data_IF_497480240147
#
_entry.id   IF_497480240147
#
_cell.length_a   1.000
_cell.length_b   1.000
_cell.length_c   1.000
_cell.angle_alpha   90.00
_cell.angle_beta   90.00
_cell.angle_gamma   90.00
#
_symmetry.space_group_name_H-M   'P 1'
#
loop_
_entity.id
_entity.type
_entity.pdbx_description
1 polymer ?
#
# COMPACT_ATOMS: atom_id res chain seq x y z
N UNK A 1 -29.76 -1.47 7.62
CA UNK A 1 -28.48 0.04 6.86
C UNK A 1 -27.32 0.05 7.69
N UNK A 2 -26.26 -0.87 7.13
CA UNK A 2 -25.08 -1.01 8.25
C UNK A 2 -24.02 0.21 7.38
N UNK A 3 -24.46 0.55 5.98
CA UNK A 3 -23.64 1.88 5.29
C UNK A 3 -23.42 2.94 6.13
N UNK A 4 -24.39 3.92 6.49
CA UNK A 4 -24.67 4.85 7.34
C UNK A 4 -23.92 5.04 9.00
N UNK A 5 -22.70 3.73 9.15
CA UNK A 5 -22.50 3.72 10.70
C UNK A 5 -21.23 3.58 10.16
N UNK A 6 -20.44 3.21 8.76
CA UNK A 6 -19.20 3.18 8.24
C UNK A 6 -18.70 4.38 7.27
N UNK A 7 -19.75 5.23 6.62
CA UNK A 7 -19.14 6.53 6.23
C UNK A 7 -18.79 7.47 7.18
N UNK A 8 -17.31 8.26 6.70
CA UNK A 8 -16.76 8.77 7.49
C UNK A 8 -16.42 8.68 8.60
N UNK A 9 -16.23 7.36 8.90
CA UNK A 9 -15.49 7.09 10.40
C UNK A 9 -14.09 6.52 10.34
N UNK A 10 -13.21 6.57 11.56
CA UNK A 10 -12.27 5.80 11.59
C UNK A 10 -12.30 5.28 12.41
N UNK A 11 -11.93 3.67 11.64
CA UNK A 11 -12.25 2.57 12.65
C UNK A 11 -10.59 2.15 13.31
N UNK A 12 -10.41 2.35 14.46
CA UNK A 12 -9.12 1.69 15.18
C UNK A 12 -9.58 0.09 15.64
N UNK A 13 -8.68 -1.01 15.18
CA UNK A 13 -8.79 -2.04 15.51
C UNK A 13 -8.23 -3.07 14.44
N UNK A 14 -8.16 -4.20 14.93
CA UNK A 14 -7.40 -5.20 13.86
C UNK A 14 -8.56 -5.28 12.32
N UNK A 15 -7.36 -5.24 11.50
CA UNK A 15 -7.93 -5.09 9.64
C UNK A 15 -8.46 -6.17 9.21
N UNK A 16 -8.11 -6.86 9.63
CA UNK A 16 -8.74 -8.49 9.24
C UNK A 16 -10.12 -8.80 10.31
N UNK A 17 -10.10 -8.44 10.68
CA UNK A 17 -11.76 -8.12 11.75
C UNK A 17 -12.47 -7.07 11.16
N UNK A 18 -12.35 -6.54 11.11
CA UNK A 18 -12.97 -4.90 10.51
C UNK A 18 -13.25 -4.93 8.87
N UNK A 19 -12.58 -5.69 8.36
CA UNK A 19 -12.55 -5.68 7.25
C UNK A 19 -13.90 -6.67 6.46
N UNK A 20 -14.05 -7.78 7.46
CA UNK A 20 -15.09 -8.93 7.76
C UNK A 20 -16.57 -8.19 7.62
N UNK A 21 -16.24 -7.15 8.57
CA UNK A 21 -17.84 -6.42 8.99
C UNK A 21 -18.25 -5.47 7.39
N UNK A 22 -17.59 -4.90 6.76
CA UNK A 22 -17.64 -4.34 5.68
C UNK A 22 -18.44 -5.43 4.76
N UNK A 23 -19.64 -4.94 3.87
CA UNK A 23 -20.61 -5.93 3.09
C UNK A 23 -19.93 -6.14 1.69
N UNK A 24 -20.38 -7.59 1.24
CA UNK A 24 -19.58 -7.58 -0.15
C UNK A 24 -20.01 -6.46 -1.53
N UNK A 25 -18.76 -5.93 -2.39
CA UNK A 25 -19.58 -5.26 -3.26
C UNK A 25 -19.82 -4.02 -2.94
N UNK A 26 -19.53 -3.34 -1.98
CA UNK A 26 -19.20 -2.22 -1.43
C UNK A 26 -18.47 -0.89 -1.80
N UNK A 27 -17.52 -1.00 -1.89
CA UNK A 27 -16.04 -0.27 -2.00
C UNK A 27 -16.02 -0.12 -3.39
N UNK A 28 -15.70 1.27 -3.93
CA UNK A 28 -15.02 2.02 -5.40
C UNK A 28 -14.00 2.09 -5.46
N UNK A 29 -13.34 1.84 -4.88
CA UNK A 29 -11.63 2.49 -4.48
C UNK A 29 -11.46 1.73 -2.67
N UNK A 30 -9.84 1.10 -2.59
CA UNK A 30 -9.38 0.69 -1.61
C UNK A 30 -7.88 1.31 -1.87
N UNK A 31 -7.39 2.18 -0.62
CA UNK A 31 -5.75 2.40 -0.68
C UNK A 31 -5.70 1.63 0.40
N UNK A 32 -4.54 0.88 0.54
CA UNK A 32 -3.73 -0.33 1.51
C UNK A 32 -2.34 0.27 1.77
N UNK A 33 -2.01 0.68 2.76
CA UNK A 33 -0.99 0.43 3.53
C UNK A 33 -0.74 -0.80 4.58
N UNK A 34 -0.21 -1.66 4.15
CA UNK A 34 -0.17 -2.80 4.61
C UNK A 34 1.36 -3.12 5.77
N UNK A 35 1.26 -3.87 6.52
CA UNK A 35 2.77 -3.96 7.02
C UNK A 35 3.85 -4.56 6.26
N UNK A 36 4.90 -3.66 6.29
CA UNK A 36 6.21 -3.60 5.12
C UNK A 36 7.10 -5.05 5.51
N UNK A 37 6.75 -5.81 6.92
CA UNK A 37 7.49 -6.85 7.84
C UNK A 37 9.32 -6.22 7.55
N UNK A 38 9.57 -5.50 8.17
CA UNK A 38 10.99 -4.56 8.12
C UNK A 38 12.06 -5.72 8.47
N UNK A 39 11.60 -6.47 9.62
CA UNK A 39 12.73 -7.45 9.77
C UNK A 39 13.58 -6.72 10.31
N UNK A 40 13.64 -5.41 11.08
CA UNK A 40 14.65 -4.81 12.02
C UNK A 40 15.45 -6.03 13.01
N UNK A 41 16.60 -6.59 12.97
CA UNK A 41 17.39 -7.56 13.83
C UNK A 41 17.78 -6.57 15.36
N UNK A 42 17.88 -5.11 15.49
CA UNK A 42 18.32 -4.43 15.77
C UNK A 42 17.83 -3.29 15.88
N UNK A 43 17.87 -2.31 17.14
CA UNK A 43 17.29 -1.07 17.00
C UNK A 43 18.29 -0.07 16.10
N UNK A 44 17.34 0.62 15.64
CA UNK A 44 17.89 1.72 14.85
C UNK A 44 18.37 2.82 15.29
N UNK A 45 19.76 3.67 15.35
CA UNK A 45 19.97 4.57 15.62
C UNK A 45 20.14 6.02 14.77
N UNK A 46 20.16 6.81 14.90
CA UNK A 46 20.57 8.10 14.14
C UNK A 46 21.60 8.35 14.22
N UNK A 47 22.62 8.45 13.60
CA UNK A 47 24.25 9.69 13.60
C UNK A 47 24.37 10.47 14.81
N UNK A 48 23.50 10.59 15.50
CA UNK A 48 23.11 11.81 17.11
C UNK A 48 23.44 10.78 18.00
N UNK A 49 23.29 9.01 17.82
CA UNK A 49 22.57 8.48 18.82
C UNK A 49 21.37 8.29 19.17
N UNK A 50 20.26 9.13 18.79
CA UNK A 50 19.05 9.12 19.13
C UNK A 50 18.18 7.80 18.52
N UNK A 51 17.26 7.17 19.34
CA UNK A 51 16.25 6.09 18.81
C UNK A 51 15.51 6.54 17.64
N UNK A 52 15.34 5.57 16.48
CA UNK A 52 14.61 5.51 15.88
C UNK A 52 12.73 5.17 16.18
N UNK A 53 12.00 5.42 16.61
CA UNK A 53 10.91 4.48 17.55
C UNK A 53 10.09 4.00 16.44
N UNK A 54 10.66 3.76 15.11
CA UNK A 54 9.26 3.94 14.54
C UNK A 54 8.96 2.49 14.01
N UNK A 55 10.11 1.70 14.42
CA UNK A 55 10.35 0.30 13.81
C UNK A 55 10.41 -1.50 15.01
N UNK A 56 9.45 -1.00 15.68
CA UNK A 56 9.68 -1.71 16.98
C UNK A 56 8.30 -2.56 17.21
N UNK A 57 7.25 -2.76 16.49
CA UNK A 57 6.12 -2.96 16.33
C UNK A 57 5.55 -4.01 15.85
N UNK A 58 4.73 -4.94 17.06
CA UNK A 58 4.75 -6.44 17.09
C UNK A 58 3.54 -6.62 15.61
N UNK A 59 3.25 -5.79 15.23
CA UNK A 59 2.42 -5.85 14.02
C UNK A 59 2.96 -5.78 12.90
N UNK A 60 4.34 -5.45 12.68
CA UNK A 60 5.18 -5.88 11.78
C UNK A 60 6.07 -6.84 11.93
N UNK A 61 6.02 -7.36 12.59
CA UNK A 61 6.59 -8.68 12.45
C UNK A 61 6.29 -9.68 12.42
N UNK A 62 6.67 -10.91 11.65
CA UNK A 62 5.89 -12.16 10.47
C UNK A 62 6.75 -12.75 11.30
N UNK A 63 6.88 -14.37 11.75
CA UNK A 63 7.91 -15.52 12.24
C UNK A 63 8.72 -15.69 10.92
N UNK A 64 8.05 -15.67 9.77
CA UNK A 64 8.53 -16.39 8.24
C UNK A 64 7.62 -15.24 6.80
N UNK A 65 8.38 -15.26 5.88
CA UNK A 65 7.79 -15.21 4.64
C UNK A 65 6.43 -16.13 4.38
N UNK A 66 6.10 -17.11 4.72
CA UNK A 66 5.04 -17.90 4.61
C UNK A 66 3.61 -17.26 5.60
N UNK A 67 4.37 -16.93 6.75
CA UNK A 67 3.17 -16.18 7.50
C UNK A 67 3.07 -14.65 7.20
N UNK A 68 3.89 -14.28 6.49
CA UNK A 68 3.52 -13.17 6.06
C UNK A 68 2.50 -13.03 4.72
N UNK A 69 3.18 -14.31 3.99
CA UNK A 69 1.98 -14.36 2.88
C UNK A 69 0.57 -15.10 3.20
N UNK A 70 0.45 -15.71 3.88
CA UNK A 70 -0.83 -16.07 4.67
C UNK A 70 -1.66 -15.11 5.08
N UNK A 71 -0.96 -14.05 5.84
CA UNK A 71 -1.58 -12.52 6.26
C UNK A 71 -2.01 -11.79 5.14
N UNK A 72 -1.25 -11.42 4.24
CA UNK A 72 -0.95 -10.48 2.90
C UNK A 72 -2.77 -11.61 1.96
N UNK A 73 -2.31 -12.50 1.81
CA UNK A 73 -3.60 -13.10 1.04
C UNK A 73 -4.80 -13.38 1.85
N UNK A 74 -4.48 -13.12 3.08
CA UNK A 74 -6.20 -13.06 4.41
C UNK A 74 -6.58 -11.43 3.66
N UNK A 75 -5.98 -10.45 3.86
CA UNK A 75 -6.64 -9.09 3.84
C UNK A 75 -6.83 -8.72 2.21
N UNK A 76 -6.04 -9.16 1.00
CA UNK A 76 -6.24 -9.13 -0.17
C UNK A 76 -7.78 -9.60 -0.21
N UNK A 77 -8.04 -11.01 -0.03
CA UNK A 77 -9.24 -12.10 -0.75
C UNK A 77 -10.50 -11.15 0.50
N UNK A 78 -10.54 -10.23 1.42
CA UNK A 78 -11.16 -9.40 2.19
C UNK A 78 -11.33 -7.99 1.22
N UNK A 79 -10.50 -7.67 0.86
CA UNK A 79 -10.49 -6.48 -0.06
C UNK A 79 -11.33 -6.91 -1.45
N UNK A 80 -10.62 -7.81 -2.03
CA UNK A 80 -11.49 -8.10 -3.27
C UNK A 80 -12.98 -8.56 -3.10
N UNK A 81 -13.49 -8.95 -1.61
CA UNK A 81 -14.85 -9.55 -1.51
C UNK A 81 -15.28 -8.04 -1.54
N UNK A 82 -14.78 -7.12 -0.68
CA UNK A 82 -15.66 -5.74 -0.76
C UNK A 82 -15.46 -5.06 -1.48
N UNK A 83 -14.68 -4.84 -2.47
CA UNK A 83 -14.55 -4.35 -3.82
C UNK A 83 -16.30 -4.65 -5.02
N UNK A 84 -16.54 -3.10 -5.18
CA UNK A 84 -17.39 -3.77 -6.44
C UNK A 84 -16.72 -3.81 -7.43
N UNK A 85 -17.71 -4.50 -8.62
CA UNK A 85 -17.13 -5.29 -9.49
C UNK A 85 -16.06 -4.30 -10.68
N UNK A 86 -16.50 -2.89 -10.66
CA UNK A 86 -15.70 -1.78 -11.44
C UNK A 86 -14.55 -1.45 -10.40
N UNK A 87 -14.68 -1.50 -9.21
CA UNK A 87 -13.60 -1.20 -8.28
C UNK A 87 -12.04 -1.60 -8.40
N UNK A 88 -11.15 -0.42 -8.04
CA UNK A 88 -9.45 -0.62 -7.76
C UNK A 88 -9.31 -0.65 -6.44
N UNK A 89 -7.98 -1.11 -6.05
CA UNK A 89 -6.81 -1.15 -4.87
C UNK A 89 -5.88 -0.26 -5.51
N UNK A 90 -5.36 0.28 -4.59
CA UNK A 90 -3.72 1.05 -4.37
C UNK A 90 -3.23 0.16 -3.55
N UNK A 91 -2.19 -0.30 -3.23
CA UNK A 91 -1.38 -0.98 -2.54
C UNK A 91 0.09 -0.09 -2.70
N UNK A 92 0.36 0.18 -1.47
CA UNK A 92 1.99 1.01 -1.35
C UNK A 92 2.65 0.09 -0.09
N UNK A 93 4.01 0.38 -0.80
CA UNK A 93 5.41 -0.78 -0.06
C UNK A 93 5.97 -0.19 -0.66
N UNK A 94 6.77 -0.66 0.23
CA UNK A 94 8.64 -0.93 0.55
C UNK A 94 9.12 -2.25 -0.31
N UNK A 95 10.76 -2.20 -1.16
CA UNK A 95 11.49 -3.33 -1.32
C UNK A 95 11.18 -4.43 -0.55
N UNK A 96 11.00 -4.34 0.67
CA UNK A 96 10.71 -5.28 1.77
C UNK A 96 9.72 -6.20 1.43
N UNK A 97 8.33 -5.91 0.73
CA UNK A 97 7.39 -6.36 1.01
C UNK A 97 6.43 -6.46 -0.45
N UNK A 98 6.81 -5.38 -1.51
CA UNK A 98 5.97 -4.80 -2.54
C UNK A 98 5.87 -5.99 -3.53
N UNK A 99 6.84 -7.19 -3.71
CA UNK A 99 7.06 -7.96 -4.64
C UNK A 99 6.60 -9.37 -4.17
N UNK A 100 6.13 -9.54 -3.08
CA UNK A 100 5.18 -10.62 -2.45
C UNK A 100 3.60 -9.59 -2.59
N UNK A 101 3.41 -8.76 -2.24
CA UNK A 101 2.46 -8.08 -2.37
C UNK A 101 1.94 -8.43 -3.83
N UNK A 102 2.40 -8.01 -4.72
CA UNK A 102 2.12 -7.76 -6.07
C UNK A 102 1.93 -9.42 -6.64
N UNK A 103 2.62 -10.68 -6.08
CA UNK A 103 2.68 -11.59 -6.87
C UNK A 103 1.24 -11.94 -6.44
N UNK A 104 1.18 -12.08 -5.05
CA UNK A 104 -0.64 -12.37 -4.18
C UNK A 104 -1.13 -11.37 -4.93
N UNK A 105 -1.37 -10.45 -5.33
CA UNK A 105 -2.83 -9.36 -6.11
C UNK A 105 -2.71 -10.32 -7.02
N UNK A 106 -1.81 -10.88 -7.96
CA UNK A 106 -1.82 -11.64 -9.45
C UNK A 106 -2.13 -12.85 -8.82
N UNK A 107 -2.14 -13.68 -7.76
CA UNK A 107 -2.59 -14.58 -7.67
C UNK A 107 -3.74 -14.80 -7.58
N UNK A 108 -4.37 -13.69 -6.81
CA UNK A 108 -6.13 -13.15 -6.19
C UNK A 108 -6.71 -12.84 -7.93
N UNK A 109 -6.32 -13.03 -8.98
CA UNK A 109 -6.51 -12.61 -10.48
C UNK A 109 -7.31 -11.23 -10.21
N UNK A 110 -6.40 -10.15 -9.71
CA UNK A 110 -6.47 -9.01 -9.91
C UNK A 110 -6.12 -8.20 -10.91
N UNK A 111 -6.54 -7.31 -11.41
CA UNK A 111 -5.84 -7.37 -12.85
C UNK A 111 -5.14 -5.85 -12.61
N UNK A 112 -3.27 -6.24 -12.48
CA UNK A 112 -2.71 -5.21 -12.26
C UNK A 112 -2.63 -4.26 -13.26
N UNK A 113 -3.19 -2.51 -13.45
CA UNK A 113 -2.83 -1.58 -14.05
C UNK A 113 -1.96 -1.14 -14.13
N UNK A 114 -1.34 -0.43 -13.35
CA UNK A 114 0.11 0.07 -12.93
C UNK A 114 0.93 -0.21 -11.61
N UNK A 115 2.48 -0.11 -11.57
CA UNK A 115 3.29 0.02 -11.02
C UNK A 115 3.15 1.91 -10.85
N UNK A 116 3.50 2.43 -9.75
CA UNK A 116 3.60 3.80 -10.07
C UNK A 116 4.64 3.97 -8.65
N UNK A 117 5.77 4.67 -9.25
CA UNK A 117 6.57 4.88 -8.64
C UNK A 117 6.73 6.35 -7.71
N UNK A 118 6.65 6.45 -6.27
CA UNK A 118 6.42 7.66 -5.53
C UNK A 118 7.71 7.63 -4.97
N UNK A 119 8.79 8.70 -5.98
CA UNK A 119 10.18 9.04 -5.97
C UNK A 119 10.27 10.55 -4.61
N UNK A 120 10.93 10.02 -3.43
CA UNK A 120 11.24 11.38 -2.44
C UNK A 120 11.99 12.17 -2.38
N UNK A 121 11.61 13.26 -2.39
CA UNK A 121 12.82 14.16 -2.82
C UNK A 121 13.36 14.67 -1.52
N UNK A 122 13.20 13.84 -0.60
CA UNK A 122 13.89 14.16 0.72
C UNK A 122 14.20 12.77 1.69
N UNK A 123 14.73 11.76 0.54
CA UNK A 123 14.78 10.68 1.26
C UNK A 123 15.79 10.50 2.57
N UNK A 124 15.42 9.01 3.25
CA UNK A 124 16.39 9.48 4.59
C UNK A 124 17.55 8.46 4.26
N UNK A 125 18.74 9.18 4.50
CA UNK A 125 19.77 8.95 3.77
C UNK A 125 19.89 7.13 4.45
N UNK A 126 21.28 6.31 3.66
CA UNK A 126 21.29 4.98 4.28
C UNK A 126 22.82 5.78 5.42
N UNK A 127 22.72 5.43 6.79
CA UNK A 127 23.96 5.69 7.53
C UNK A 127 24.89 5.68 7.91
N UNK A 128 24.80 3.79 7.44
CA UNK A 128 26.30 3.03 7.14
C UNK A 128 27.03 3.36 6.11
N UNK A 129 26.58 3.58 4.76
CA UNK A 129 26.69 4.04 3.44
C UNK A 129 26.81 2.71 3.34
N UNK A 130 26.16 1.45 2.94
CA UNK A 130 26.58 0.38 2.67
C UNK A 130 25.78 -0.76 1.93
N UNK A 131 24.82 0.75 1.15
CA UNK A 131 23.53 0.53 -0.04
C UNK A 131 22.94 1.88 -0.44
N UNK A 132 22.61 1.74 -1.15
CA UNK A 132 21.62 2.82 -1.88
C UNK A 132 20.96 3.49 -0.91
N UNK A 133 20.44 4.71 -0.91
CA UNK A 133 19.22 5.46 -0.03
C UNK A 133 18.23 4.48 -0.65
N UNK A 134 17.34 4.42 -0.27
CA UNK A 134 15.98 4.14 -0.31
C UNK A 134 15.11 5.26 -0.85
N UNK A 135 14.69 5.70 -1.48
CA UNK A 135 14.70 6.81 -2.14
C UNK A 135 13.19 7.21 -3.08
N UNK A 136 12.24 5.74 -3.09
CA UNK A 136 11.04 5.71 -3.65
C UNK A 136 10.24 4.60 -2.76
N UNK A 137 9.31 4.68 -3.22
CA UNK A 137 8.06 3.79 -2.53
C UNK A 137 7.44 3.32 -3.88
N UNK A 138 6.96 1.97 -4.06
CA UNK A 138 6.34 1.55 -5.12
C UNK A 138 5.05 1.38 -4.74
N UNK A 139 3.71 1.79 -5.81
CA UNK A 139 2.38 1.64 -5.53
C UNK A 139 1.81 0.77 -6.55
N UNK A 140 1.25 0.06 -5.88
CA UNK A 140 0.16 -1.22 -7.42
C UNK A 140 -1.15 -0.39 -7.01
N UNK A 141 -1.40 -0.34 -8.25
CA UNK A 141 -2.89 -0.08 -9.11
C UNK A 141 -3.31 -1.10 -9.79
N UNK A 142 -4.26 -1.65 -8.82
CA UNK A 142 -5.00 -2.57 -9.97
C UNK A 142 -6.72 -3.05 -10.00
N UNK A 143 -7.06 -3.18 -10.90
CA UNK A 143 -8.78 -3.28 -10.97
C UNK A 143 -9.10 -4.78 -10.52
N UNK A 144 -10.10 -5.19 -9.69
CA UNK A 144 -10.79 -6.26 -9.40
C UNK A 144 -10.44 -6.91 -10.29
N UNK A 145 -10.98 -7.53 -11.88
CA UNK A 145 -10.51 -8.19 -12.56
C UNK A 145 -10.32 -7.62 -13.45
N UNK A 146 -9.87 -8.34 -15.06
CA UNK A 146 -9.55 -8.18 -16.15
C UNK A 146 -10.71 -7.64 -16.82
N UNK A 147 -11.76 -7.38 -16.28
CA UNK A 147 -13.04 -7.10 -17.23
C UNK A 147 -13.68 -6.08 -16.53
N UNK A 148 -13.06 -5.39 -15.40
CA UNK A 148 -13.55 -4.41 -14.70
C UNK A 148 -13.27 -3.21 -15.45
N UNK A 149 -14.52 -2.23 -15.83
CA UNK A 149 -14.50 -0.72 -16.13
C UNK A 149 -14.34 -0.20 -14.99
N UNK A 150 -13.00 0.46 -14.61
CA UNK A 150 -12.68 1.15 -13.72
C UNK A 150 -12.75 2.63 -14.13
N UNK A 151 -12.95 3.28 -13.19
CA UNK A 151 -12.91 5.10 -13.41
C UNK A 151 -10.91 5.93 -13.83
N UNK A 152 -10.78 6.27 -14.67
CA UNK A 152 -9.87 6.73 -14.70
C UNK A 152 -10.16 8.27 -15.42
N UNK A 153 -9.90 9.17 -14.56
CA UNK A 153 -9.95 10.83 -14.95
C UNK A 153 -8.92 11.38 -15.76
N UNK A 154 -8.83 10.54 -17.01
CA UNK A 154 -7.88 11.23 -18.27
C UNK A 154 -7.29 12.73 -18.05
N UNK A 155 -8.74 13.25 -18.37
CA UNK A 155 -8.41 15.06 -18.43
C UNK A 155 -8.18 15.73 -17.25
N UNK A 156 -8.37 15.50 -16.47
CA UNK A 156 -8.40 16.26 -15.20
C UNK A 156 -7.27 15.88 -14.61
N UNK A 157 -6.11 14.54 -15.08
CA UNK A 157 -4.80 13.79 -14.18
C UNK A 157 -3.88 15.10 -15.52
N UNK A 158 -4.52 15.12 -16.75
CA UNK A 158 -3.55 16.18 -17.94
C UNK A 158 -3.53 17.86 -16.84
N UNK A 159 -4.42 18.05 -17.01
CA UNK A 159 -4.55 19.41 -16.40
C UNK A 159 -3.62 19.64 -14.53
N UNK A 160 -3.91 18.74 -14.09
CA UNK A 160 -2.43 18.58 -13.10
C UNK A 160 -1.15 18.02 -13.62
N UNK A 161 -0.92 18.20 -14.90
CA UNK A 161 0.42 17.68 -15.14
C UNK A 161 0.84 18.25 -16.79
N UNK A 162 0.63 20.00 -16.78
CA UNK A 162 1.17 20.77 -17.74
C UNK A 162 0.18 19.77 -19.49
N UNK A 163 -0.65 19.83 -18.68
CA UNK A 163 -1.96 19.28 -20.59
C UNK A 163 -0.92 17.99 -21.14
N UNK A 164 0.10 17.57 -20.34
CA UNK A 164 0.60 16.15 -20.72
C UNK A 164 -0.18 14.28 -19.98
N UNK A 165 -0.07 13.74 -20.65
CA UNK A 165 -0.49 12.57 -20.06
C UNK A 165 0.25 12.08 -18.52
N UNK A 166 -0.59 11.97 -17.47
CA UNK A 166 0.06 11.55 -16.06
C UNK A 166 1.17 10.27 -16.04
N UNK A 167 1.61 10.30 -15.99
CA UNK A 167 3.32 9.28 -15.47
C UNK A 167 2.83 8.70 -14.19
N UNK A 168 3.78 7.19 -14.54
CA UNK A 168 3.98 6.53 -13.43
C UNK A 168 5.01 6.42 -12.06
N UNK A 169 5.19 7.75 -12.05
CA UNK A 169 6.58 8.32 -11.79
C UNK A 169 6.19 10.17 -10.88
N UNK A 170 5.76 9.62 -9.55
CA UNK A 170 5.83 11.15 -8.95
C UNK A 170 6.86 11.50 -7.61
N UNK A 171 6.47 12.81 -7.69
CA UNK A 171 7.77 13.31 -6.89
C UNK A 171 7.11 14.14 -5.84
N UNK A 172 7.60 13.50 -4.75
CA UNK A 172 6.82 13.77 -3.54
C UNK A 172 7.41 13.69 -2.34
N UNK A 173 7.88 14.85 -1.53
CA UNK A 173 8.24 14.87 -0.38
C UNK A 173 7.88 13.95 0.61
N UNK A 174 8.91 13.17 0.99
CA UNK A 174 7.77 12.72 2.69
C UNK A 174 7.33 13.45 3.81
N UNK A 175 6.70 13.45 4.32
CA UNK A 175 5.67 14.38 5.60
C UNK A 175 6.94 14.44 6.57
N UNK A 176 7.21 15.40 7.08
CA UNK A 176 8.37 15.18 7.94
C UNK A 176 7.18 15.27 9.19
N UNK A 177 7.05 14.19 10.06
CA UNK A 177 6.52 14.96 11.52
C UNK A 177 6.62 16.00 12.21
#
# INVERSE_FOLDING_TARGET
>A
MIYSKLINKIINGDSLKELKKIPNESLDLIFADPPYNLQLKKELNRPDSSKVDAVNDKWDKFENFKSYDEFTLEWLNECKRILKKDGTIWVIGSYHNIFRVGCKIQDLGFWILNDVIWNKNNPMPNFRGTRFTNAHETIIWAAKSEKSKYTFNYQSLKCLNDDLQMRSTWSLPICNG
#
